data_IF_578324262381
#
_entry.id   IF_578324262381
#
_cell.length_a   1.000
_cell.length_b   1.000
_cell.length_c   1.000
_cell.angle_alpha   90.00
_cell.angle_beta   90.00
_cell.angle_gamma   90.00
#
_symmetry.space_group_name_H-M   'P 1'
#
loop_
_entity.id
_entity.type
_entity.pdbx_description
1 polymer ?
#
# COMPACT_ATOMS: atom_id res chain seq x y z
N UNK A 1 7.14 -1.07 -5.91
CA UNK A 1 7.56 -2.13 -5.95
C UNK A 1 7.11 -2.66 -4.09
N UNK A 2 6.51 -3.65 -4.06
CA UNK A 2 6.32 -4.19 -3.08
C UNK A 2 7.39 -5.05 -2.06
N UNK A 3 7.67 -5.72 -0.93
CA UNK A 3 8.47 -6.35 -0.16
C UNK A 3 8.25 -8.17 -1.12
N UNK A 4 7.32 -8.11 -1.45
CA UNK A 4 7.02 -9.56 -1.54
C UNK A 4 7.48 -9.66 -3.64
N UNK A 5 6.86 -8.64 -4.29
CA UNK A 5 7.64 -8.45 -5.61
C UNK A 5 9.11 -8.14 -5.78
N UNK A 6 9.52 -7.42 -4.49
CA UNK A 6 11.43 -7.55 -4.72
C UNK A 6 12.16 -8.97 -4.07
N UNK A 7 10.98 -9.86 -3.53
CA UNK A 7 12.12 -10.55 -2.64
C UNK A 7 13.00 -11.16 -3.67
N UNK A 8 12.49 -11.46 -4.95
CA UNK A 8 13.71 -12.46 -5.66
C UNK A 8 14.70 -11.57 -6.23
N UNK A 9 14.28 -10.81 -6.51
CA UNK A 9 15.52 -9.84 -6.83
C UNK A 9 16.48 -9.90 -5.52
N UNK A 10 15.76 -9.05 -4.31
CA UNK A 10 16.56 -9.18 -3.15
C UNK A 10 17.99 -10.56 -2.81
N UNK A 11 16.87 -11.70 -3.14
CA UNK A 11 17.36 -12.58 -3.41
C UNK A 11 18.67 -13.46 -3.79
N UNK A 12 18.24 -13.21 -5.06
CA UNK A 12 19.22 -13.51 -5.98
C UNK A 12 20.26 -12.66 -6.03
N UNK A 13 20.55 -11.32 -6.02
CA UNK A 13 21.46 -10.51 -5.03
C UNK A 13 22.51 -10.69 -4.25
N UNK A 14 21.61 -11.12 -3.19
CA UNK A 14 22.51 -11.86 -1.60
C UNK A 14 23.16 -13.16 -1.68
N UNK A 15 22.95 -13.81 -3.03
CA UNK A 15 23.33 -14.98 -3.25
C UNK A 15 24.28 -14.61 -4.58
N UNK A 16 24.69 -13.62 -4.72
CA UNK A 16 25.77 -13.41 -5.62
C UNK A 16 25.50 -13.26 -7.30
N UNK A 17 24.32 -13.34 -7.83
CA UNK A 17 23.66 -13.12 -8.81
C UNK A 17 23.77 -11.83 -9.09
N UNK A 18 24.44 -11.70 -10.56
CA UNK A 18 23.99 -9.78 -11.02
C UNK A 18 23.07 -10.19 -11.22
N UNK A 19 22.34 -8.44 -11.25
CA UNK A 19 21.45 -7.70 -11.60
C UNK A 19 21.09 -8.18 -13.20
N UNK A 20 21.84 -7.96 -14.01
CA UNK A 20 22.13 -7.75 -15.53
C UNK A 20 20.99 -9.49 -16.08
N UNK A 21 21.35 -10.17 -15.29
CA UNK A 21 20.89 -12.33 -15.03
C UNK A 21 19.02 -11.25 -14.98
N UNK A 22 18.59 -10.78 -14.06
CA UNK A 22 17.59 -10.45 -13.25
C UNK A 22 16.87 -10.01 -14.49
N UNK A 23 15.63 -10.66 -15.48
CA UNK A 23 14.25 -9.92 -15.86
C UNK A 23 14.19 -8.49 -15.14
N UNK A 24 13.42 -7.45 -15.66
CA UNK A 24 13.48 -6.29 -15.53
C UNK A 24 11.48 -7.18 -14.31
N UNK A 25 11.10 -6.43 -13.65
CA UNK A 25 9.74 -6.86 -13.33
C UNK A 25 8.43 -6.21 -14.54
N UNK A 26 8.66 -5.17 -15.08
CA UNK A 26 7.70 -4.75 -16.28
C UNK A 26 7.43 -6.10 -17.58
N UNK A 27 8.73 -6.63 -17.82
CA UNK A 27 9.10 -7.59 -18.85
C UNK A 27 8.20 -8.49 -18.14
N UNK A 28 8.49 -9.16 -17.29
CA UNK A 28 7.96 -10.68 -16.49
C UNK A 28 6.66 -10.62 -16.32
N UNK A 29 6.03 -9.41 -16.15
CA UNK A 29 4.42 -9.33 -15.70
C UNK A 29 3.67 -8.76 -16.91
N UNK A 30 4.33 -7.93 -18.28
CA UNK A 30 3.92 -7.80 -19.54
C UNK A 30 3.04 -6.58 -19.42
N UNK A 31 3.39 -5.70 -18.35
CA UNK A 31 3.81 -4.09 -18.01
C UNK A 31 4.49 -3.14 -18.67
N UNK A 32 4.68 -3.10 -19.66
CA UNK A 32 5.78 -2.32 -20.42
C UNK A 32 5.28 -1.12 -20.47
N UNK A 33 4.08 -0.75 -20.12
CA UNK A 33 3.75 0.39 -20.17
C UNK A 33 3.59 1.33 -18.40
N UNK A 34 3.94 0.37 -17.68
CA UNK A 34 3.49 0.65 -16.37
C UNK A 34 5.25 1.38 -15.49
N UNK A 35 5.35 2.38 -15.11
CA UNK A 35 6.27 2.64 -14.18
C UNK A 35 5.96 1.94 -12.62
N UNK A 36 7.58 1.19 -12.73
CA UNK A 36 7.76 0.20 -11.34
C UNK A 36 8.85 1.37 -10.21
N UNK A 37 8.05 1.70 -9.62
CA UNK A 37 8.53 2.44 -8.18
C UNK A 37 8.80 2.12 -7.06
N UNK A 38 9.69 2.47 -5.89
CA UNK A 38 9.29 1.72 -4.80
C UNK A 38 8.76 2.55 -3.90
N UNK A 39 8.27 4.28 -4.47
CA UNK A 39 7.66 4.78 -3.88
C UNK A 39 7.39 6.04 -4.90
N UNK A 40 6.54 6.94 -4.54
CA UNK A 40 6.31 8.03 -5.40
C UNK A 40 5.29 9.39 -5.25
N UNK A 41 5.64 10.88 -5.10
CA UNK A 41 4.96 11.73 -4.83
C UNK A 41 4.16 12.03 -6.00
N UNK A 42 2.74 12.42 -5.97
CA UNK A 42 2.10 13.04 -7.07
C UNK A 42 1.32 14.32 -6.46
N UNK A 43 1.05 15.25 -7.36
CA UNK A 43 0.26 16.14 -7.17
C UNK A 43 -1.37 15.99 -6.58
N UNK A 44 -2.17 15.94 -6.18
CA UNK A 44 -3.51 15.74 -5.58
C UNK A 44 -4.25 16.60 -6.72
N UNK A 45 -5.83 16.52 -7.13
CA UNK A 45 -6.74 17.24 -7.69
C UNK A 45 -7.03 19.08 -6.85
N UNK A 46 -6.48 19.08 -5.81
CA UNK A 46 -6.51 20.44 -4.97
C UNK A 46 -4.91 21.36 -4.65
N UNK A 47 -4.16 20.59 -5.62
CA UNK A 47 -2.93 20.97 -5.90
C UNK A 47 -1.69 20.56 -4.46
N UNK A 48 -2.19 20.13 -3.50
CA UNK A 48 -1.33 19.91 -2.50
C UNK A 48 -0.96 18.42 -3.09
N UNK A 49 0.64 17.88 -2.59
CA UNK A 49 1.41 17.35 -2.56
C UNK A 49 0.86 15.67 -1.62
N UNK A 50 0.91 14.45 -2.02
CA UNK A 50 1.12 13.03 -1.06
C UNK A 50 2.04 12.11 -1.79
N UNK A 51 2.45 11.48 -0.76
CA UNK A 51 3.64 10.72 -0.77
C UNK A 51 2.91 8.86 -0.77
N UNK A 52 3.30 8.24 -1.80
CA UNK A 52 2.53 6.88 -1.89
C UNK A 52 3.76 5.98 -1.83
N UNK A 53 3.66 4.95 -1.08
CA UNK A 53 4.78 3.85 -0.49
C UNK A 53 3.83 2.60 -0.34
N UNK A 54 4.74 1.40 -0.61
CA UNK A 54 4.08 0.00 0.01
C UNK A 54 3.90 0.17 1.72
N UNK A 55 4.90 0.62 2.12
CA UNK A 55 4.71 0.63 3.22
C UNK A 55 6.31 0.88 4.14
N UNK A 56 6.77 2.10 5.15
CA UNK A 56 7.66 2.55 5.67
C UNK A 56 7.93 2.23 6.88
N UNK A 57 6.97 2.36 7.59
CA UNK A 57 6.52 2.16 9.37
C UNK A 57 5.50 1.79 9.70
N UNK A 58 5.05 1.20 10.58
CA UNK A 58 3.51 1.14 11.31
C UNK A 58 2.59 1.97 11.55
N UNK A 59 3.91 3.41 12.51
CA UNK A 59 2.90 4.43 12.01
C UNK A 59 3.07 5.24 10.74
N UNK A 60 1.70 5.87 10.31
CA UNK A 60 1.49 6.13 9.08
C UNK A 60 1.89 7.51 9.28
N UNK A 61 1.72 8.38 10.57
CA UNK A 61 2.10 9.65 10.55
C UNK A 61 3.23 9.95 10.92
N UNK A 62 4.54 8.68 11.54
CA UNK A 62 5.78 8.94 10.89
C UNK A 62 6.26 9.15 9.65
N UNK A 63 5.71 8.58 8.97
CA UNK A 63 6.00 8.64 7.86
C UNK A 63 5.20 9.63 6.69
N UNK A 64 4.28 10.76 7.07
CA UNK A 64 3.74 11.84 6.41
C UNK A 64 4.36 12.90 7.38
N UNK A 65 4.62 12.92 8.62
CA UNK A 65 5.50 14.15 8.98
C UNK A 65 7.10 14.15 8.39
N UNK A 66 7.54 12.80 8.79
CA UNK A 66 8.88 12.53 7.78
C UNK A 66 8.85 13.46 6.42
N UNK A 67 8.19 13.22 5.71
CA UNK A 67 7.80 13.25 4.59
C UNK A 67 7.53 15.26 4.13
N UNK A 68 6.84 14.99 5.48
CA UNK A 68 6.76 16.78 5.51
C UNK A 68 5.12 16.82 4.36
N UNK A 69 4.44 16.29 4.23
CA UNK A 69 3.12 16.55 3.21
C UNK A 69 2.45 14.64 3.70
N UNK A 70 1.17 14.95 3.12
CA UNK A 70 0.15 13.75 3.60
C UNK A 70 1.19 12.79 2.96
N UNK A 71 0.24 11.14 3.31
CA UNK A 71 0.85 10.01 2.77
C UNK A 71 0.09 8.55 2.83
N UNK A 72 0.09 8.31 2.20
CA UNK A 72 -0.69 7.06 2.17
C UNK A 72 0.39 5.61 1.49
N UNK A 73 0.27 4.71 2.69
CA UNK A 73 1.00 3.09 2.68
C UNK A 73 -0.09 2.00 2.40
N UNK A 74 -0.27 1.15 1.83
CA UNK A 74 -0.07 -0.65 2.10
C UNK A 74 0.83 -1.25 2.89
N UNK A 75 0.69 -2.44 3.03
CA UNK A 75 1.55 -3.14 3.70
C UNK A 75 1.48 -3.93 5.13
N UNK A 76 0.88 -2.91 6.04
CA UNK A 76 0.19 -3.76 7.23
C UNK A 76 -1.27 -3.58 7.08
N UNK A 77 -1.42 -5.10 6.74
CA UNK A 77 -2.74 -5.71 6.28
C UNK A 77 -4.06 -5.50 7.30
N UNK A 78 -3.08 -5.30 8.44
CA UNK A 78 -4.46 -5.22 9.89
C UNK A 78 -4.63 -3.77 9.75
N UNK A 79 -4.16 -2.76 9.62
CA UNK A 79 -4.12 -1.61 9.60
C UNK A 79 -5.27 -0.75 8.75
N UNK A 80 -6.12 -0.14 9.01
CA UNK A 80 -7.18 0.28 8.26
C UNK A 80 -7.49 1.78 9.09
N UNK A 81 -6.88 2.89 8.70
CA UNK A 81 -7.25 4.36 9.14
C UNK A 81 -6.61 4.96 8.57
N UNK A 82 -7.21 6.34 8.78
CA UNK A 82 -6.50 7.78 8.53
C UNK A 82 -6.51 8.42 10.18
N UNK A 83 -5.00 9.21 10.14
CA UNK A 83 -4.81 10.16 11.12
C UNK A 83 -4.18 11.06 10.45
N UNK A 84 -4.01 12.45 11.53
CA UNK A 84 -4.32 13.70 10.95
C UNK A 84 -3.10 14.50 11.78
N UNK A 85 -2.31 15.50 11.10
CA UNK A 85 -1.08 16.54 12.49
C UNK A 85 -1.50 17.51 11.24
N UNK A 86 -1.26 18.73 12.04
CA UNK A 86 -0.78 19.63 11.91
C UNK A 86 0.68 20.51 11.49
N UNK A 87 0.49 21.62 10.36
CA UNK A 87 1.69 22.31 11.18
C UNK A 87 1.51 23.85 11.07
N UNK A 88 2.07 24.94 11.35
CA UNK A 88 1.44 26.66 10.93
C UNK A 88 1.14 26.60 9.53
N UNK A 89 1.60 26.05 8.57
CA UNK A 89 0.83 25.95 7.25
C UNK A 89 -0.15 25.26 6.81
N UNK A 90 -0.48 24.31 7.33
CA UNK A 90 -1.80 23.21 6.92
C UNK A 90 -1.64 22.09 7.73
N UNK A 91 -3.17 21.44 7.09
CA UNK A 91 -3.55 20.11 7.49
C UNK A 91 -2.86 19.59 6.86
N UNK A 92 -1.89 17.79 7.43
CA UNK A 92 -1.81 16.62 6.92
C UNK A 92 -2.64 15.63 7.20
N UNK A 93 -2.45 14.55 6.39
CA UNK A 93 -3.17 13.33 7.20
C UNK A 93 -2.43 12.27 6.52
N UNK A 94 -2.18 10.56 7.06
CA UNK A 94 -1.56 9.40 7.13
C UNK A 94 -2.73 8.64 6.77
N UNK A 95 -2.85 7.58 5.75
CA UNK A 95 -3.64 6.98 5.30
C UNK A 95 -3.27 5.06 5.53
N UNK A 96 -3.64 4.55 6.05
CA UNK A 96 -3.31 3.02 6.22
C UNK A 96 -4.29 2.41 5.14
N UNK A 97 -4.39 1.74 4.33
CA UNK A 97 -5.64 1.62 3.04
C UNK A 97 -5.80 -0.03 3.71
N UNK A 98 -4.84 -0.71 4.29
CA UNK A 98 -5.46 -2.33 4.50
C UNK A 98 -5.26 -3.00 3.36
N UNK A 99 -5.75 -3.84 3.14
CA UNK A 99 -5.30 -4.82 1.67
C UNK A 99 -6.53 -5.74 0.69
N UNK A 100 -5.93 -5.95 -0.30
CA UNK A 100 -6.97 -6.73 -1.07
C UNK A 100 -6.56 -8.11 -1.27
N UNK A 101 -6.49 -8.97 -0.17
CA UNK A 101 -5.78 -10.30 -0.05
C UNK A 101 -7.33 -11.42 -0.33
N UNK A 102 -6.67 -12.22 -0.73
CA UNK A 102 -7.48 -13.58 -0.73
C UNK A 102 -7.15 -14.53 0.44
N UNK A 103 -7.68 -14.52 1.42
CA UNK A 103 -7.34 -14.77 2.59
C UNK A 103 -7.22 -16.52 2.33
N UNK A 104 -8.09 -16.80 1.54
CA UNK A 104 -8.17 -18.33 1.37
C UNK A 104 -6.83 -18.90 0.27
N UNK A 105 -6.03 -17.67 -0.57
CA UNK A 105 -5.03 -18.03 -1.23
C UNK A 105 -3.36 -19.03 -0.49
N UNK A 106 -2.86 -19.64 -1.01
CA UNK A 106 -1.57 -20.68 -0.32
C UNK A 106 -0.92 -19.32 -0.55
N UNK A 107 -0.68 -18.81 -0.49
CA UNK A 107 0.12 -17.42 -1.00
C UNK A 107 0.23 -16.70 0.97
N UNK A 108 -0.74 -16.93 1.26
CA UNK A 108 -0.92 -16.68 2.58
C UNK A 108 -0.96 -17.72 4.00
N UNK A 109 -0.72 -18.52 3.37
CA UNK A 109 -0.80 -19.92 3.87
C UNK A 109 0.02 -19.62 5.84
N UNK A 110 1.05 -18.98 5.09
CA UNK A 110 1.99 -18.47 6.81
C UNK A 110 1.05 -17.67 7.77
N UNK A 111 -0.12 -17.14 7.17
CA UNK A 111 -1.08 -16.08 8.22
C UNK A 111 -1.85 -16.88 9.17
N UNK A 112 -1.83 -18.03 8.72
CA UNK A 112 -3.31 -19.10 9.15
C UNK A 112 -3.00 -18.94 10.69
N UNK A 113 -1.82 -18.92 11.09
CA UNK A 113 -1.63 -18.75 12.57
C UNK A 113 -1.76 -17.54 13.43
N UNK A 114 -1.61 -16.74 12.89
CA UNK A 114 -1.97 -15.12 13.35
C UNK A 114 -3.34 -14.66 13.64
N UNK A 115 -3.48 -14.41 15.02
CA UNK A 115 -4.85 -14.22 15.64
C UNK A 115 -5.39 -12.88 14.80
N UNK A 116 -5.02 -11.95 14.36
CA UNK A 116 -5.23 -10.79 13.92
C UNK A 116 -5.67 -11.20 12.45
N UNK A 117 -6.80 -10.55 11.98
CA UNK A 117 -7.58 -10.47 10.71
C UNK A 117 -7.13 -9.71 9.85
N UNK A 118 -7.02 -9.66 8.85
CA UNK A 118 -6.86 -8.85 7.97
C UNK A 118 -7.89 -7.33 7.47
N UNK A 119 -7.67 -6.50 6.95
CA UNK A 119 -8.77 -5.45 7.27
C UNK A 119 -9.05 -5.32 5.71
N UNK A 120 -9.85 -6.07 5.13
CA UNK A 120 -10.32 -5.59 3.31
C UNK A 120 -10.82 -4.71 2.70
N UNK A 121 -10.17 -3.52 2.24
CA UNK A 121 -10.79 -2.26 1.59
C UNK A 121 -9.33 -1.82 0.79
N UNK A 122 -9.99 -0.64 0.23
CA UNK A 122 -9.30 0.49 0.07
C UNK A 122 -9.52 1.84 0.20
N UNK A 123 -8.26 2.76 -0.11
CA UNK A 123 -8.36 4.54 0.18
C UNK A 123 -8.95 4.75 -1.36
N UNK A 124 -9.33 5.84 -1.44
CA UNK A 124 -9.52 6.81 -2.04
C UNK A 124 -9.13 8.77 -1.50
N UNK A 125 -9.15 9.17 -2.27
CA UNK A 125 -8.69 10.50 -1.99
C UNK A 125 -9.25 11.59 -2.97
N UNK A 126 -10.67 12.13 -2.71
CA UNK A 126 -11.78 13.36 -3.32
C UNK A 126 -11.37 14.09 -2.71
N UNK A 127 -10.51 15.03 -3.77
CA UNK A 127 -10.09 16.69 -3.60
C UNK A 127 -9.58 16.95 -2.80
N UNK A 128 -8.28 16.00 -2.49
CA UNK A 128 -8.01 16.25 -1.59
C UNK A 128 -8.01 15.35 0.19
N UNK A 129 -9.31 14.85 -0.10
CA UNK A 129 -9.44 14.62 1.30
C UNK A 129 -9.63 12.98 1.46
N UNK A 130 -9.13 12.14 2.17
CA UNK A 130 -8.66 11.19 2.21
C UNK A 130 -10.37 10.15 2.85
N UNK A 131 -10.37 8.76 2.20
CA UNK A 131 -11.46 8.27 2.64
C UNK A 131 -11.21 6.77 2.51
N UNK A 132 -11.12 5.80 3.30
CA UNK A 132 -11.81 4.42 3.54
C UNK A 132 -12.71 3.86 3.16
N UNK A 133 -12.70 2.72 2.42
CA UNK A 133 -13.56 1.84 1.73
C UNK A 133 -13.81 0.31 2.38
N UNK A 134 -14.04 0.23 3.74
CA UNK A 134 -13.95 -1.16 3.50
C UNK A 134 -14.70 -2.38 3.10
N UNK A 135 -14.28 -3.14 2.85
CA UNK A 135 -14.68 -4.21 1.91
C UNK A 135 -15.61 -5.18 2.75
N UNK A 136 -17.15 -5.03 2.04
CA UNK A 136 -17.80 -6.00 3.25
C UNK A 136 -18.08 -7.34 2.02
N UNK A 137 -17.77 -8.71 2.78
CA UNK A 137 -18.15 -9.94 2.06
C UNK A 137 -19.39 -10.36 2.43
N UNK A 138 -20.23 -11.12 1.26
CA UNK A 138 -21.08 -12.46 1.48
C UNK A 138 -20.32 -13.79 1.80
N UNK A 139 -21.00 -14.67 2.39
CA UNK A 139 -20.52 -16.24 3.02
C UNK A 139 -19.88 -16.26 1.45
N UNK A 140 -19.74 -16.29 0.55
CA UNK A 140 -19.30 -16.61 -0.61
C UNK A 140 -17.87 -15.86 -1.06
N UNK A 141 -17.75 -15.07 -0.34
CA UNK A 141 -16.41 -14.01 -0.32
C UNK A 141 -16.81 -12.66 -1.86
N UNK A 142 -17.69 -12.76 -1.94
CA UNK A 142 -18.08 -11.79 -3.02
C UNK A 142 -18.51 -10.56 -2.33
N UNK A 143 -17.79 -8.99 -2.68
CA UNK A 143 -18.35 -8.01 -2.25
C UNK A 143 -19.53 -7.55 -2.43
N UNK A 144 -20.53 -6.97 -1.73
CA UNK A 144 -21.58 -7.21 -1.77
C UNK A 144 -22.30 -5.57 -1.65
N UNK A 145 -21.30 -4.44 -0.81
CA UNK A 145 -21.90 -3.23 -0.40
C UNK A 145 -20.65 -2.38 -1.13
N UNK A 146 -21.09 -1.17 -1.40
CA UNK A 146 -20.49 -0.29 -1.16
C UNK A 146 -20.70 0.89 0.02
N UNK A 147 -20.11 0.87 0.85
CA UNK A 147 -20.03 1.56 2.24
C UNK A 147 -20.26 3.19 1.59
N UNK A 148 -20.95 3.46 1.62
CA UNK A 148 -21.91 4.66 1.43
C UNK A 148 -21.66 5.90 2.91
#
# INVERSE_FOLDING_TARGET
HSNHSSLVYRRAIKYGMSAQFLRPYGDFLGTKKWKWVDDITLKLSNGKRCHFTHGKSADILKVSQAMGMSAVQGHYHTQFNIKYWANPDDLYWGMNVGCLINQKSMAFSYAKNFNTRFVLGCGVILNGVPRLLPMVLNNNGDWIKEIV
#
